data_IF_584272146426
#
_entry.id   IF_584272146426
#
_cell.length_a   1.000
_cell.length_b   1.000
_cell.length_c   1.000
_cell.angle_alpha   90.00
_cell.angle_beta   90.00
_cell.angle_gamma   90.00
#
_symmetry.space_group_name_H-M   'P 1'
#
loop_
_entity.id
_entity.type
_entity.pdbx_description
1 polymer ?
#
# COMPACT_ATOMS: atom_id res chain seq x y z
N UNK A 1 9.07 -16.59 -16.81
CA UNK A 1 8.96 -15.60 -15.61
C UNK A 1 7.81 -16.39 -15.37
N UNK A 2 7.46 -16.09 -13.86
CA UNK A 2 6.22 -15.73 -13.53
C UNK A 2 5.37 -14.46 -13.78
N UNK A 3 4.04 -14.26 -14.59
CA UNK A 3 3.52 -13.26 -14.72
C UNK A 3 3.48 -12.25 -13.26
N UNK A 4 3.93 -11.07 -13.19
CA UNK A 4 3.99 -10.34 -11.87
C UNK A 4 3.04 -8.43 -12.34
N UNK A 5 1.75 -8.55 -12.02
CA UNK A 5 1.41 -7.14 -12.08
C UNK A 5 1.53 -5.93 -11.23
N UNK A 6 1.46 -4.72 -11.44
CA UNK A 6 1.34 -3.58 -10.57
C UNK A 6 -0.13 -3.54 -9.81
N UNK A 7 -0.22 -3.02 -9.14
CA UNK A 7 -2.05 -2.54 -9.22
C UNK A 7 -1.65 -1.40 -8.20
N UNK A 8 -1.85 -0.11 -8.71
CA UNK A 8 -2.03 1.23 -8.14
C UNK A 8 -3.17 1.85 -7.60
N UNK A 9 -3.89 2.30 -7.26
CA UNK A 9 -5.04 2.78 -6.55
C UNK A 9 -4.42 4.14 -6.74
N UNK A 10 -5.60 4.68 -7.27
CA UNK A 10 -5.87 5.94 -7.28
C UNK A 10 -6.78 7.19 -7.63
N UNK A 11 -6.75 8.31 -7.31
CA UNK A 11 -8.04 9.24 -6.72
C UNK A 11 -7.79 10.18 -6.79
N UNK A 12 -8.19 11.40 -8.09
CA UNK A 12 -8.30 12.25 -8.34
C UNK A 12 -9.22 12.93 -7.37
N UNK A 13 -9.18 14.05 -6.40
CA UNK A 13 -9.96 14.63 -5.37
C UNK A 13 -10.24 15.76 -5.75
N UNK A 14 -10.32 16.50 -6.89
CA UNK A 14 -10.50 17.33 -7.76
C UNK A 14 -11.59 17.24 -8.25
N UNK A 15 -11.98 15.64 -8.80
CA UNK A 15 -13.40 15.30 -9.87
C UNK A 15 -14.48 15.63 -9.04
N UNK A 16 -14.88 16.55 -9.70
CA UNK A 16 -16.22 17.27 -9.23
C UNK A 16 -17.40 16.35 -8.54
N UNK A 17 -17.34 15.35 -10.24
CA UNK A 17 -18.45 13.85 -9.92
C UNK A 17 -18.16 13.24 -8.52
N UNK A 18 -17.29 12.44 -8.46
CA UNK A 18 -16.65 12.07 -7.68
C UNK A 18 -17.17 12.87 -6.12
N UNK A 19 -16.53 14.28 -5.78
CA UNK A 19 -16.91 15.15 -4.86
C UNK A 19 -18.23 14.79 -4.15
N UNK A 20 -19.31 15.91 -5.45
CA UNK A 20 -20.84 15.49 -5.42
C UNK A 20 -21.45 13.99 -4.84
N UNK A 21 -20.92 13.07 -5.14
CA UNK A 21 -21.28 11.66 -4.81
C UNK A 21 -20.99 11.48 -3.73
N UNK A 22 -19.45 11.73 -3.34
CA UNK A 22 -19.18 11.37 -1.87
C UNK A 22 -20.25 12.09 -0.13
N UNK A 23 -20.20 13.68 -0.94
CA UNK A 23 -20.94 14.57 -0.16
C UNK A 23 -21.85 14.44 -0.08
N UNK A 24 -23.42 13.17 -0.80
CA UNK A 24 -24.61 12.57 -0.48
C UNK A 24 -24.10 11.69 0.59
N UNK A 25 -22.87 10.83 0.93
CA UNK A 25 -23.04 9.98 2.21
C UNK A 25 -22.08 10.35 3.38
N UNK A 26 -21.47 11.84 2.84
CA UNK A 26 -20.98 12.32 4.44
C UNK A 26 -21.93 12.77 5.30
N UNK A 27 -22.14 11.81 6.40
CA UNK A 27 -22.89 12.06 7.62
C UNK A 27 -22.04 12.81 8.55
N UNK A 28 -21.91 14.39 8.68
CA UNK A 28 -21.81 15.37 9.83
C UNK A 28 -20.81 14.92 10.00
N UNK A 29 -20.14 15.38 10.94
CA UNK A 29 -18.52 15.87 11.70
C UNK A 29 -17.93 14.38 12.14
N UNK A 30 -18.90 13.24 11.74
CA UNK A 30 -18.49 11.88 11.92
C UNK A 30 -17.27 11.19 10.81
N UNK A 31 -17.54 11.78 9.50
CA UNK A 31 -16.65 10.89 8.70
C UNK A 31 -15.26 11.34 8.78
N UNK A 32 -14.64 10.74 8.47
CA UNK A 32 -12.76 10.52 8.75
C UNK A 32 -13.05 11.02 7.13
N UNK A 33 -12.83 12.78 7.43
CA UNK A 33 -12.09 13.47 6.05
C UNK A 33 -11.14 14.19 5.99
N UNK A 34 -9.97 13.66 6.64
CA UNK A 34 -8.79 14.20 6.45
C UNK A 34 -8.93 14.88 5.70
N UNK A 35 -8.04 16.19 5.64
CA UNK A 35 -7.86 17.11 4.08
C UNK A 35 -6.45 16.70 3.34
N UNK A 36 -5.74 15.76 4.62
CA UNK A 36 -4.37 15.71 3.35
C UNK A 36 -4.61 14.04 2.43
N UNK A 37 -5.73 13.51 2.38
CA UNK A 37 -5.99 12.23 2.06
C UNK A 37 -6.63 12.96 0.45
N UNK A 38 -7.22 14.15 0.25
CA UNK A 38 -7.39 14.90 -0.59
C UNK A 38 -6.86 16.09 -1.84
N UNK A 39 -5.32 15.84 -1.04
CA UNK A 39 -4.54 16.98 -1.73
C UNK A 39 -4.16 16.16 -3.39
N UNK A 40 -3.76 16.96 -3.96
CA UNK A 40 -3.37 16.42 -5.62
C UNK A 40 -1.94 17.30 -5.53
N UNK A 41 -0.85 16.44 -5.32
CA UNK A 41 0.56 16.21 -5.77
C UNK A 41 1.33 16.34 -7.16
N UNK A 42 0.07 16.74 -7.82
CA UNK A 42 0.51 16.31 -9.72
C UNK A 42 2.30 15.59 -9.73
N UNK A 43 2.26 14.45 -8.67
CA UNK A 43 3.15 13.36 -8.94
C UNK A 43 3.30 12.08 -9.85
N UNK A 44 1.85 11.58 -10.12
CA UNK A 44 1.26 10.38 -10.34
C UNK A 44 2.36 10.00 -11.52
N UNK A 45 2.51 11.03 -12.50
CA UNK A 45 2.79 10.67 -13.55
C UNK A 45 4.92 10.18 -13.54
N UNK A 46 5.19 10.26 -12.41
CA UNK A 46 6.46 9.95 -11.95
C UNK A 46 6.42 8.30 -11.52
N UNK A 47 5.49 8.26 -10.93
CA UNK A 47 4.57 6.69 -11.05
C UNK A 47 5.24 5.66 -12.09
N UNK A 48 4.39 6.14 -13.26
CA UNK A 48 4.20 5.70 -14.67
C UNK A 48 6.24 5.83 -14.73
N UNK A 49 6.36 6.88 -15.07
CA UNK A 49 7.97 6.81 -15.41
C UNK A 49 8.92 6.04 -15.07
N UNK A 50 8.52 5.53 -13.70
CA UNK A 50 9.64 5.25 -12.78
C UNK A 50 9.13 3.47 -12.91
N UNK A 51 7.99 3.21 -13.32
CA UNK A 51 7.77 1.62 -13.98
C UNK A 51 8.53 1.60 -15.17
N UNK A 52 8.36 2.10 -16.31
CA UNK A 52 8.72 2.45 -17.38
C UNK A 52 10.55 2.34 -17.65
N UNK A 53 11.32 3.24 -16.62
CA UNK A 53 12.68 3.22 -16.56
C UNK A 53 13.06 1.92 -15.54
N UNK A 54 12.50 1.59 -14.46
CA UNK A 54 13.09 0.59 -13.46
C UNK A 54 12.55 -0.49 -12.98
N UNK A 55 11.38 -0.99 -13.58
CA UNK A 55 10.78 -2.17 -13.87
C UNK A 55 9.68 -2.41 -15.39
N UNK A 56 10.62 -2.38 -16.18
CA UNK A 56 9.86 -2.70 -18.00
C UNK A 56 9.57 -3.93 -17.66
N UNK A 57 10.02 -5.24 -16.62
CA UNK A 57 9.33 -6.49 -17.00
C UNK A 57 7.88 -6.53 -16.53
N UNK A 58 7.47 -5.46 -16.02
CA UNK A 58 5.84 -5.54 -15.32
C UNK A 58 4.94 -5.74 -16.62
N UNK A 59 4.01 -6.83 -16.48
CA UNK A 59 3.03 -7.42 -17.17
C UNK A 59 1.96 -6.38 -17.49
N UNK A 60 1.55 -6.26 -16.46
CA UNK A 60 0.04 -5.14 -16.69
C UNK A 60 0.12 -3.87 -15.10
N UNK A 61 -0.18 -3.35 -15.87
CA UNK A 61 -0.22 -2.04 -14.22
C UNK A 61 -2.15 -1.88 -14.45
N UNK A 62 -2.64 -2.27 -13.45
CA UNK A 62 -3.58 -2.35 -13.02
C UNK A 62 -4.31 -0.77 -12.14
N UNK A 63 -4.88 0.11 -12.41
CA UNK A 63 -5.27 1.24 -12.44
C UNK A 63 -6.36 1.24 -11.56
N UNK A 64 -7.01 1.54 -10.39
CA UNK A 64 -7.97 1.12 -9.34
C UNK A 64 -8.38 2.57 -9.65
N UNK A 65 -9.46 3.02 -10.03
CA UNK A 65 -10.29 4.20 -9.61
C UNK A 65 -11.61 4.21 -9.83
N UNK A 66 -12.48 5.39 -9.39
CA UNK A 66 -13.18 5.42 -9.36
C UNK A 66 -14.09 5.88 -10.58
N UNK A 67 -13.20 6.63 -11.81
CA UNK A 67 -13.67 6.58 -13.01
C UNK A 67 -13.49 7.52 -13.34
N UNK A 68 -12.18 8.44 -13.01
CA UNK A 68 -11.81 9.76 -13.61
C UNK A 68 -10.13 8.84 -13.83
N UNK A 69 -9.30 9.09 -15.17
CA UNK A 69 -8.60 9.07 -15.52
C UNK A 69 -7.71 10.29 -15.87
N UNK A 70 -6.54 10.52 -15.32
CA UNK A 70 -5.47 11.67 -15.70
C UNK A 70 -5.73 12.06 -17.75
N UNK A 71 -5.33 12.94 -17.92
CA UNK A 71 -6.13 13.24 -19.14
C UNK A 71 -4.43 12.72 -19.95
N UNK A 72 -3.19 12.85 -19.17
CA UNK A 72 -1.90 12.79 -19.74
C UNK A 72 -1.67 11.25 -19.78
N UNK A 73 -2.79 10.19 -19.25
CA UNK A 73 -2.03 8.67 -19.71
C UNK A 73 -2.72 8.28 -21.00
N UNK A 74 -1.86 7.19 -21.30
CA UNK A 74 -2.37 6.63 -22.39
C UNK A 74 -3.17 5.63 -22.33
N UNK A 75 -4.10 5.32 -21.84
CA UNK A 75 -5.38 4.12 -21.33
C UNK A 75 -5.29 3.25 -22.59
N UNK A 76 -4.53 3.93 -24.00
CA UNK A 76 -4.87 2.12 -24.67
C UNK A 76 -3.02 1.36 -24.88
N UNK A 77 -2.16 1.92 -24.06
CA UNK A 77 -1.40 1.45 -23.93
C UNK A 77 -1.09 -0.17 -23.47
N UNK A 78 -0.90 -0.88 -23.71
CA UNK A 78 -0.84 -2.72 -23.96
C UNK A 78 -0.88 -3.06 -22.33
N UNK A 79 -0.06 -2.38 -21.59
CA UNK A 79 0.09 -2.64 -20.15
C UNK A 79 -0.55 -2.03 -19.62
N UNK A 80 -1.47 -1.23 -19.53
CA UNK A 80 -2.13 0.05 -18.90
C UNK A 80 -3.14 -0.99 -19.22
N UNK A 81 -4.04 -1.13 -17.50
CA UNK A 81 -6.00 -1.58 -17.41
C UNK A 81 -6.03 -0.79 -16.57
N UNK A 82 -7.32 0.09 -17.13
CA UNK A 82 -8.08 0.68 -15.87
C UNK A 82 -9.41 0.05 -15.41
N UNK A 83 -9.21 0.15 -14.49
CA UNK A 83 -10.13 -0.73 -13.28
C UNK A 83 -11.03 0.19 -12.70
N UNK A 84 -12.23 0.50 -12.97
CA UNK A 84 -13.53 0.96 -12.49
C UNK A 84 -13.96 0.48 -10.95
N UNK A 85 -14.27 1.25 -9.74
CA UNK A 85 -15.07 0.24 -8.73
C UNK A 85 -15.88 -0.79 -8.47
N UNK A 86 -16.13 -0.53 -10.20
CA UNK A 86 -17.56 -1.22 -10.44
C UNK A 86 -17.30 -2.55 -10.96
N UNK A 87 -16.27 -2.07 -11.68
CA UNK A 87 -15.73 -3.73 -12.41
C UNK A 87 -15.55 -5.00 -11.48
N UNK A 88 -15.26 -4.74 -10.43
CA UNK A 88 -14.57 -5.62 -9.30
C UNK A 88 -15.25 -5.81 -8.26
N UNK A 89 -16.21 -4.76 -7.61
CA UNK A 89 -17.20 -4.88 -6.27
C UNK A 89 -18.37 -5.06 -6.53
N UNK A 90 -19.08 -5.92 -5.40
CA UNK A 90 -20.53 -6.09 -5.68
C UNK A 90 -21.01 -4.90 -5.52
N UNK A 91 -22.09 -4.72 -6.07
CA UNK A 91 -22.72 -3.24 -6.47
C UNK A 91 -23.65 -3.00 -4.83
N UNK A 92 -23.81 -3.49 -3.74
CA UNK A 92 -23.89 -3.45 -2.98
C UNK A 92 -23.30 -2.67 -1.86
N UNK A 93 -21.53 -2.61 -2.23
CA UNK A 93 -20.91 -1.63 -1.61
C UNK A 93 -20.56 -0.73 -2.11
N UNK A 94 -21.07 -0.32 -3.25
CA UNK A 94 -20.77 1.13 -4.20
C UNK A 94 -22.07 2.05 -3.34
N UNK A 95 -21.93 3.50 -3.88
CA UNK A 95 -20.46 3.49 -4.08
C UNK A 95 -19.69 3.35 -2.79
N UNK A 96 -18.27 3.64 -3.02
CA UNK A 96 -17.33 3.44 -1.43
C UNK A 96 -15.74 4.35 -1.94
N UNK A 97 -15.39 5.63 -0.37
CA UNK A 97 -15.25 6.04 -0.14
C UNK A 97 -13.95 5.40 0.62
N UNK A 98 -13.87 4.63 1.15
CA UNK A 98 -12.88 3.75 2.13
C UNK A 98 -12.23 2.56 0.97
N UNK A 99 -10.29 3.22 1.20
CA UNK A 99 -9.93 2.60 0.61
C UNK A 99 -9.76 1.30 0.63
N UNK A 100 -10.29 0.86 2.30
CA UNK A 100 -10.08 -0.41 2.72
C UNK A 100 -10.88 -1.30 1.84
N UNK A 101 -12.08 -1.06 1.70
CA UNK A 101 -12.70 -1.52 0.73
C UNK A 101 -11.93 -1.95 -0.81
N UNK A 102 -11.84 -1.37 -0.76
CA UNK A 102 -10.78 -1.27 -2.28
C UNK A 102 -9.94 -2.20 -2.36
N UNK A 103 -9.01 -1.79 -1.27
CA UNK A 103 -7.17 -2.53 -0.89
C UNK A 103 -7.98 -3.99 -0.38
N UNK A 104 -8.84 -4.69 -0.07
CA UNK A 104 -9.57 -5.86 0.41
C UNK A 104 -10.28 -6.49 -0.33
N UNK A 105 -9.91 -5.97 -1.85
CA UNK A 105 -11.27 -6.91 -2.57
C UNK A 105 -10.35 -6.99 -3.68
N UNK A 106 -9.30 -6.18 -4.01
CA UNK A 106 -7.87 -6.64 -5.27
C UNK A 106 -7.66 -8.16 -6.06
N UNK A 107 -7.96 -8.79 -5.40
CA UNK A 107 -8.04 -9.96 -6.13
C UNK A 107 -9.39 -10.61 -6.97
N UNK A 108 -10.35 -9.83 -6.78
CA UNK A 108 -11.66 -9.61 -7.96
C UNK A 108 -11.26 -8.77 -9.32
N UNK A 109 -10.41 -7.90 -9.73
CA UNK A 109 -9.98 -7.17 -10.34
C UNK A 109 -9.55 -8.63 -11.91
N UNK A 110 -10.55 -8.26 -12.64
CA UNK A 110 -10.48 -9.10 -13.76
C UNK A 110 -8.92 -9.36 -14.16
N UNK A 111 -8.65 -10.15 -14.63
CA UNK A 111 -7.21 -10.67 -15.38
C UNK A 111 -5.72 -10.57 -14.62
N UNK A 112 -6.04 -10.10 -12.81
CA UNK A 112 -5.25 -9.58 -12.47
C UNK A 112 -4.07 -11.10 -12.22
N UNK A 113 -2.72 -11.10 -12.55
CA UNK A 113 -1.94 -12.47 -12.08
C UNK A 113 -1.96 -12.39 -10.71
N UNK A 114 -1.61 -14.01 -10.41
CA UNK A 114 -1.32 -15.08 -9.02
C UNK A 114 -0.26 -14.33 -8.44
N UNK A 115 0.69 -13.58 -8.81
CA UNK A 115 1.58 -12.60 -8.35
C UNK A 115 1.20 -11.04 -8.26
N UNK A 116 1.31 -10.10 -7.90
CA UNK A 116 0.64 -8.83 -7.82
C UNK A 116 1.45 -7.73 -6.78
N UNK A 117 2.15 -7.15 -6.86
CA UNK A 117 2.52 -5.52 -6.02
C UNK A 117 1.71 -4.67 -5.82
N UNK A 118 1.40 -3.99 -4.76
CA UNK A 118 0.13 -3.32 -4.45
C UNK A 118 0.65 -1.62 -4.25
N UNK A 119 0.59 -1.02 -4.77
CA UNK A 119 1.13 0.25 -4.48
C UNK A 119 0.26 1.38 -4.50
N UNK A 120 0.49 2.53 -3.63
CA UNK A 120 -0.29 3.69 -3.07
C UNK A 120 -0.08 4.88 -4.28
N UNK A 121 -0.44 6.03 -4.25
CA UNK A 121 -0.51 6.94 -5.54
C UNK A 121 0.87 7.76 -4.83
N UNK A 122 1.38 7.69 -3.95
CA UNK A 122 1.98 8.02 -2.87
C UNK A 122 3.80 7.86 -2.63
N UNK A 123 3.87 6.31 -3.70
CA UNK A 123 4.54 5.20 -3.62
C UNK A 123 5.35 4.78 -5.08
N UNK A 124 7.30 5.47 -5.36
CA UNK A 124 7.36 5.50 -6.25
C UNK A 124 8.81 4.49 -5.96
N UNK A 125 8.97 3.83 -7.26
CA UNK A 125 10.34 3.29 -7.60
C UNK A 125 11.42 4.34 -7.61
N UNK A 126 12.78 4.04 -6.67
CA UNK A 126 13.86 5.56 -7.30
C UNK A 126 14.98 4.59 -7.42
N UNK A 127 14.85 3.53 -8.11
CA UNK A 127 16.40 2.83 -8.74
C UNK A 127 15.39 1.47 -9.68
N UNK A 128 16.40 0.60 -10.27
CA UNK A 128 16.34 -0.68 -11.24
C UNK A 128 16.12 -1.37 -9.77
N UNK A 129 15.19 -2.26 -10.45
CA UNK A 129 14.27 -3.25 -9.32
C UNK A 129 14.04 -4.57 -10.76
N UNK A 130 14.41 -5.81 -10.19
CA UNK A 130 14.55 -6.77 -10.62
C UNK A 130 13.02 -7.55 -10.32
N UNK A 131 12.44 -8.51 -10.71
CA UNK A 131 11.46 -9.42 -10.56
C UNK A 131 11.61 -9.91 -9.15
N UNK A 132 12.84 -10.79 -8.84
CA UNK A 132 12.77 -11.09 -7.65
C UNK A 132 12.74 -10.12 -6.39
N UNK A 133 13.09 -8.92 -6.30
CA UNK A 133 12.72 -7.66 -5.14
C UNK A 133 11.77 -8.05 -4.69
N UNK A 134 10.09 -8.44 -5.59
CA UNK A 134 9.10 -8.22 -4.81
C UNK A 134 8.64 -9.98 -4.90
N UNK A 135 9.48 -10.79 -5.42
CA UNK A 135 8.69 -12.22 -5.83
C UNK A 135 10.05 -13.28 -5.82
N UNK A 136 10.20 -13.91 -4.94
CA UNK A 136 11.57 -15.30 -5.29
C UNK A 136 10.81 -16.47 -4.88
N UNK A 137 11.26 -17.21 -5.78
CA UNK A 137 10.61 -18.61 -6.29
C UNK A 137 8.77 -18.89 -5.90
N UNK A 138 8.11 -17.96 -6.57
CA UNK A 138 6.78 -17.83 -6.40
C UNK A 138 6.39 -17.24 -5.16
N UNK A 139 7.15 -16.98 -3.48
CA UNK A 139 6.70 -16.41 -2.89
C UNK A 139 7.14 -14.57 -2.80
N UNK A 140 6.19 -14.15 -2.11
CA UNK A 140 6.64 -12.31 -2.32
C UNK A 140 7.63 -11.98 -1.22
N UNK A 141 8.90 -10.80 -1.57
CA UNK A 141 9.66 -10.94 -0.91
C UNK A 141 9.48 -9.71 0.53
N UNK A 142 9.55 -10.29 1.96
CA UNK A 142 9.04 -9.02 2.42
C UNK A 142 9.97 -9.23 4.00
N UNK A 143 9.63 -8.66 5.64
CA UNK A 143 10.22 -8.83 6.53
C UNK A 143 8.84 -9.06 7.83
N UNK A 144 8.83 -10.46 8.12
CA UNK A 144 8.19 -9.87 8.96
C UNK A 144 8.59 -9.95 10.43
N UNK A 145 8.23 -8.97 10.85
CA UNK A 145 9.19 -8.26 12.05
C UNK A 145 7.76 -8.37 12.97
N UNK A 146 8.16 -8.77 14.00
CA UNK A 146 6.94 -8.26 15.40
C UNK A 146 7.25 -7.35 16.13
N UNK A 147 6.01 -6.33 16.08
CA UNK A 147 6.16 -5.14 16.98
C UNK A 147 5.18 -4.68 17.56
N UNK A 148 5.43 -4.25 18.50
CA UNK A 148 3.94 -3.33 19.35
C UNK A 148 4.21 -2.40 18.55
N UNK A 149 2.71 -2.22 18.34
CA UNK A 149 2.50 -0.60 17.99
C UNK A 149 2.28 0.36 18.75
N UNK A 150 2.44 1.86 19.03
CA UNK A 150 1.86 2.62 20.22
C UNK A 150 1.29 4.03 19.11
N UNK A 151 0.15 4.22 19.45
CA UNK A 151 -0.88 5.03 19.01
C UNK A 151 -0.69 6.84 19.61
N UNK A 152 -1.15 7.58 18.43
CA UNK A 152 -0.83 8.86 19.43
C UNK A 152 -2.40 9.30 18.89
N UNK A 153 -3.08 10.07 20.00
CA UNK A 153 -4.65 10.56 19.54
C UNK A 153 -4.86 12.42 18.57
N UNK A 154 -3.25 12.19 19.01
CA UNK A 154 -3.38 13.39 17.87
C UNK A 154 -3.61 13.24 15.93
N UNK A 155 -3.58 11.62 15.87
CA UNK A 155 -3.64 11.29 14.51
C UNK A 155 -4.83 10.76 14.32
N UNK A 156 -4.94 10.04 13.12
CA UNK A 156 -6.14 9.31 12.75
C UNK A 156 -6.16 8.04 13.87
N UNK A 157 -7.27 8.02 14.81
CA UNK A 157 -7.09 6.64 15.55
C UNK A 157 -7.75 5.61 14.90
N UNK A 158 -8.63 5.51 13.77
CA UNK A 158 -8.81 4.62 12.58
C UNK A 158 -8.28 4.14 11.93
N UNK A 159 -6.90 5.04 11.89
CA UNK A 159 -5.39 4.32 11.01
C UNK A 159 -4.85 3.13 12.03
N UNK A 160 -4.80 3.51 13.00
CA UNK A 160 -3.98 3.12 14.28
C UNK A 160 -4.72 1.79 14.57
N UNK A 161 -5.83 1.59 14.46
CA UNK A 161 -6.41 0.42 14.84
C UNK A 161 -6.22 -1.22 14.01
N UNK A 162 -6.77 -0.81 12.64
CA UNK A 162 -6.53 -1.46 11.60
C UNK A 162 -5.68 -2.36 11.57
N UNK A 163 -4.15 -2.54 12.17
CA UNK A 163 -3.20 -3.78 12.47
C UNK A 163 -3.33 -4.24 13.25
N UNK A 164 -4.41 -3.57 14.82
CA UNK A 164 -4.73 -4.52 15.32
C UNK A 164 -6.18 -5.44 15.09
N UNK A 165 -7.22 -4.85 14.51
CA UNK A 165 -7.76 -5.88 14.17
C UNK A 165 -7.28 -6.95 12.89
N UNK A 166 -6.55 -6.77 12.50
CA UNK A 166 -6.05 -7.29 11.23
C UNK A 166 -5.12 -8.52 12.18
N UNK A 167 -4.30 -7.99 13.13
CA UNK A 167 -3.70 -9.45 14.18
C UNK A 167 -4.67 -10.23 14.88
N UNK A 168 -5.88 -9.29 15.39
CA UNK A 168 -7.19 -10.13 15.86
C UNK A 168 -7.17 -11.16 15.10
N UNK A 169 -7.38 -11.18 13.77
CA UNK A 169 -8.34 -11.97 13.15
C UNK A 169 -7.00 -13.40 12.70
N UNK A 170 -5.14 -12.62 12.40
CA UNK A 170 -4.15 -13.48 12.53
C UNK A 170 -4.74 -14.52 13.79
N UNK A 171 -4.62 -14.31 15.14
CA UNK A 171 -4.55 -14.63 16.37
C UNK A 171 -6.38 -15.47 16.75
N UNK A 172 -6.75 -15.60 15.51
CA UNK A 172 -8.20 -16.79 15.69
C UNK A 172 -7.72 -17.38 15.10
N UNK A 173 -6.45 -17.87 14.07
CA UNK A 173 -6.20 -19.38 13.32
C UNK A 173 -5.42 -19.71 13.55
N UNK A 174 -4.31 -18.84 14.26
CA UNK A 174 -2.93 -19.03 14.05
C UNK A 174 -2.45 -18.70 15.80
N UNK A 175 -1.91 -20.31 16.23
CA UNK A 175 -0.76 -20.09 17.43
C UNK A 175 0.42 -19.24 17.52
N UNK A 176 1.31 -18.41 17.55
CA UNK A 176 2.45 -17.51 17.76
C UNK A 176 3.74 -18.34 17.32
N UNK A 177 3.40 -19.53 19.05
CA UNK A 177 4.85 -20.08 18.91
C UNK A 177 4.30 -21.37 18.29
N UNK A 178 3.56 -22.08 17.84
CA UNK A 178 3.56 -23.09 16.79
C UNK A 178 3.96 -22.74 15.03
N UNK A 179 3.77 -20.96 14.69
CA UNK A 179 4.02 -20.56 13.64
C UNK A 179 6.08 -19.91 13.29
N UNK A 180 6.23 -19.85 14.89
CA UNK A 180 7.76 -19.54 14.30
C UNK A 180 8.46 -20.73 15.07
N UNK A 181 8.38 -21.72 15.22
CA UNK A 181 8.91 -23.19 15.32
C UNK A 181 8.62 -23.88 13.82
N UNK A 182 7.60 -23.44 13.03
CA UNK A 182 7.23 -24.17 11.56
C UNK A 182 8.63 -23.55 10.80
N UNK A 183 8.96 -22.01 10.90
CA UNK A 183 9.79 -21.73 9.99
C UNK A 183 10.71 -20.58 10.70
N UNK A 184 11.50 -20.86 11.89
CA UNK A 184 12.39 -20.17 12.52
C UNK A 184 13.37 -19.03 11.60
N UNK A 185 13.44 -19.45 10.54
CA UNK A 185 14.89 -18.42 9.82
C UNK A 185 14.16 -17.73 9.28
N UNK A 186 12.74 -17.63 9.00
CA UNK A 186 11.92 -16.67 8.22
C UNK A 186 11.54 -15.72 9.28
N UNK A 187 11.51 -15.74 10.34
CA UNK A 187 11.33 -15.00 11.62
C UNK A 187 12.71 -14.49 12.34
N UNK A 188 13.17 -15.19 12.45
CA UNK A 188 15.06 -14.67 13.05
C UNK A 188 16.03 -14.47 11.96
N UNK A 189 15.69 -13.74 11.19
CA UNK A 189 16.26 -13.40 9.63
C UNK A 189 17.41 -12.26 10.01
N UNK A 190 18.52 -12.51 9.35
CA UNK A 190 19.72 -11.71 9.72
C UNK A 190 19.17 -9.97 8.70
N UNK A 191 19.04 -10.13 7.72
CA UNK A 191 18.25 -9.26 6.82
C UNK A 191 17.30 -8.21 7.69
N UNK A 192 16.58 -8.48 8.51
CA UNK A 192 15.73 -8.07 9.27
C UNK A 192 16.41 -6.78 9.94
N UNK A 193 17.96 -6.71 10.12
CA UNK A 193 19.19 -6.52 10.93
C UNK A 193 18.81 -5.63 12.37
N UNK A 194 18.55 -4.35 12.81
CA UNK A 194 18.50 -4.13 14.19
C UNK A 194 16.99 -4.64 14.16
N UNK A 195 16.15 -3.93 13.25
CA UNK A 195 14.47 -4.66 13.29
C UNK A 195 14.45 -5.97 14.25
N UNK A 196 15.32 -6.86 14.18
CA UNK A 196 15.31 -8.48 15.17
C UNK A 196 14.97 -8.14 16.15
N UNK A 197 15.71 -6.88 16.85
CA UNK A 197 15.06 -6.61 18.40
C UNK A 197 13.87 -6.34 18.73
N UNK A 198 12.88 -5.74 18.29
CA UNK A 198 11.67 -5.85 18.17
C UNK A 198 10.80 -7.26 18.52
N UNK A 199 11.43 -8.22 17.24
CA UNK A 199 11.17 -9.56 17.13
C UNK A 199 11.07 -9.97 18.35
N UNK A 200 12.45 -10.01 18.94
CA UNK A 200 12.84 -10.69 20.32
C UNK A 200 12.25 -10.41 21.14
N UNK A 201 11.91 -8.67 21.70
CA UNK A 201 11.00 -7.98 22.61
C UNK A 201 9.62 -8.86 22.75
N UNK A 202 9.48 -8.92 21.54
CA UNK A 202 8.05 -9.52 21.16
C UNK A 202 7.92 -10.98 21.66
N UNK A 203 8.86 -11.89 21.86
CA UNK A 203 8.30 -13.72 21.95
C UNK A 203 7.89 -13.84 23.51
N UNK A 204 7.88 -13.50 24.46
CA UNK A 204 7.72 -13.21 25.77
C UNK A 204 6.00 -13.91 25.57
N UNK A 205 5.15 -12.56 24.83
CA UNK A 205 4.12 -12.63 25.03
C UNK A 205 3.54 -14.01 24.06
N UNK A 206 2.14 -14.63 24.73
CA UNK A 206 1.59 -15.35 24.27
C UNK A 206 1.13 -15.82 22.88
N UNK A 207 0.38 -14.58 22.13
CA UNK A 207 -0.19 -13.94 21.11
C UNK A 207 0.82 -13.27 20.09
N UNK A 208 0.32 -13.21 18.94
CA UNK A 208 0.65 -11.92 18.18
C UNK A 208 0.71 -10.46 18.72
N UNK A 209 1.04 -9.44 19.10
CA UNK A 209 1.12 -8.28 19.47
C UNK A 209 0.14 -7.75 18.38
N UNK A 210 1.49 -7.15 17.34
CA UNK A 210 1.08 -6.58 16.25
C UNK A 210 2.47 -6.90 15.30
N UNK A 211 2.48 -6.02 14.04
CA UNK A 211 3.52 -6.65 13.12
C UNK A 211 4.23 -4.73 12.51
N UNK A 212 5.51 -5.08 12.29
CA UNK A 212 6.01 -3.93 12.10
C UNK A 212 5.57 -3.70 9.68
N UNK A 213 4.89 -2.51 10.20
CA UNK A 213 4.41 -2.16 8.56
C UNK A 213 5.42 -0.95 8.08
N UNK A 214 6.29 -1.52 7.18
CA UNK A 214 7.29 -0.60 6.36
C UNK A 214 6.46 0.49 5.45
N UNK A 215 5.19 0.35 4.94
CA UNK A 215 4.53 0.98 3.99
C UNK A 215 4.71 1.73 3.09
N UNK A 216 5.74 0.59 2.54
CA UNK A 216 6.51 0.26 0.87
C UNK A 216 5.00 -0.36 0.20
N UNK A 217 5.76 -0.66 -1.43
CA UNK A 217 5.21 -1.40 -2.11
C UNK A 217 4.99 -3.03 -1.56
N UNK A 218 4.04 -3.61 -1.44
CA UNK A 218 3.77 -4.80 -1.09
C UNK A 218 3.76 -5.62 -2.08
N UNK A 219 4.03 -6.97 -1.84
CA UNK A 219 4.14 -8.13 -2.81
C UNK A 219 2.92 -8.70 -2.21
N UNK A 220 2.00 -9.52 -3.31
CA UNK A 220 0.99 -9.63 -2.59
C UNK A 220 0.76 -11.21 -3.30
N UNK A 221 -0.03 -12.40 -3.56
CA UNK A 221 -0.44 -13.33 -3.66
C UNK A 221 -1.84 -13.65 -3.97
N UNK A 222 -2.63 -13.37 -5.06
CA UNK A 222 -4.06 -13.50 -5.20
C UNK A 222 -4.87 -14.74 -4.63
N UNK A 223 -4.27 -15.85 -4.44
CA UNK A 223 -4.33 -17.28 -3.72
C UNK A 223 -4.78 -16.83 -2.00
N UNK A 224 -3.57 -15.73 -1.62
CA UNK A 224 -3.74 -15.56 0.04
C UNK A 224 -4.99 -14.64 0.22
N UNK A 225 -5.50 -13.83 -0.79
CA UNK A 225 -6.62 -12.89 -0.89
C UNK A 225 -7.97 -13.90 -0.62
N UNK A 226 -7.76 -15.17 -2.11
CA UNK A 226 -8.81 -16.06 -1.76
C UNK A 226 -9.00 -16.62 -0.46
N UNK A 227 -8.30 -17.03 0.07
CA UNK A 227 -7.83 -18.01 1.29
C UNK A 227 -8.80 -17.46 2.50
N UNK A 228 -8.31 -15.95 2.15
CA UNK A 228 -8.55 -15.25 3.61
C UNK A 228 -10.12 -14.86 3.80
N UNK A 229 -10.62 -14.62 2.20
CA UNK A 229 -11.90 -14.21 1.85
C UNK A 229 -12.56 -15.52 2.24
N UNK A 230 -12.08 -16.80 2.11
CA UNK A 230 -12.85 -18.32 2.03
C UNK A 230 -13.31 -18.32 3.98
N UNK A 231 -12.09 -18.35 4.85
CA UNK A 231 -12.18 -17.97 6.21
C UNK A 231 -13.85 -17.13 6.62
N UNK A 232 -13.18 -15.76 6.24
CA UNK A 232 -13.89 -14.53 7.19
C UNK A 232 -15.07 -13.82 6.30
N UNK A 233 -15.96 -14.19 5.41
CA UNK A 233 -16.45 -13.68 4.57
C UNK A 233 -17.47 -13.15 4.80
N UNK A 234 -17.93 -13.38 5.92
CA UNK A 234 -19.12 -12.68 6.39
C UNK A 234 -17.97 -10.68 7.28
N UNK A 235 -16.90 -10.72 8.09
CA UNK A 235 -16.83 -9.69 8.51
C UNK A 235 -15.75 -9.26 7.39
N UNK A 236 -15.31 -9.94 6.18
CA UNK A 236 -14.93 -8.54 5.29
C UNK A 236 -15.91 -8.38 4.29
N UNK A 237 -17.34 -8.87 3.96
CA UNK A 237 -17.95 -8.75 3.64
C UNK A 237 -18.92 -7.24 4.08
N UNK A 238 -19.10 -7.50 5.65
CA UNK A 238 -19.34 -6.28 6.27
C UNK A 238 -18.18 -5.18 6.24
N UNK A 239 -17.27 -5.12 6.30
CA UNK A 239 -16.21 -3.97 6.68
C UNK A 239 -15.77 -3.75 4.99
N UNK A 240 -16.35 -4.09 3.81
CA UNK A 240 -16.48 -3.89 2.34
C UNK A 240 -17.41 -2.71 2.53
N UNK A 241 -18.69 -3.20 2.81
CA UNK A 241 -19.97 -2.38 2.70
C UNK A 241 -19.56 -0.60 3.66
N UNK A 242 -18.86 -0.94 4.34
CA UNK A 242 -18.35 0.36 4.92
C UNK A 242 -18.37 1.47 3.91
N UNK A 243 -19.13 2.74 3.80
CA UNK A 243 -18.86 3.71 2.80
C UNK A 243 -17.76 4.78 3.28
N UNK A 244 -17.48 4.60 4.30
CA UNK A 244 -16.13 5.35 5.07
C UNK A 244 -15.53 4.21 6.07
N UNK A 245 -14.25 4.62 6.22
CA UNK A 245 -13.45 3.99 6.76
C UNK A 245 -14.14 3.74 8.06
N UNK A 246 -14.31 2.75 8.99
CA UNK A 246 -14.74 2.25 10.42
C UNK A 246 -13.56 1.89 10.90
N UNK A 247 -13.24 2.38 12.69
CA UNK A 247 -12.59 1.89 13.34
C UNK A 247 -12.37 0.35 13.59
N UNK A 248 -13.03 -0.27 13.51
CA UNK A 248 -13.31 -2.22 13.44
C UNK A 248 -12.80 -2.78 12.56
N UNK A 249 -12.70 -1.86 10.90
CA UNK A 249 -12.58 -2.31 9.63
C UNK A 249 -10.91 -2.75 9.58
N UNK A 250 -10.89 -3.94 8.91
CA UNK A 250 -9.72 -4.30 8.84
C UNK A 250 -8.88 -3.94 7.44
N UNK A 251 -7.36 -3.84 6.97
CA UNK A 251 -7.30 -3.12 5.86
C UNK A 251 -6.38 -4.32 5.07
N UNK A 252 -5.52 -4.04 3.84
CA UNK A 252 -4.39 -4.80 3.11
C UNK A 252 -3.43 -5.79 3.68
N UNK A 253 -3.04 -5.18 5.00
CA UNK A 253 -2.14 -5.93 6.11
C UNK A 253 -2.44 -7.15 6.38
N UNK A 254 -3.73 -7.49 6.37
CA UNK A 254 -4.48 -8.63 6.96
C UNK A 254 -3.67 -9.69 6.19
N UNK A 255 -3.69 -9.64 4.90
CA UNK A 255 -3.21 -10.58 3.86
C UNK A 255 -1.57 -10.58 3.90
N UNK A 256 -0.82 -9.33 3.70
CA UNK A 256 0.39 -9.68 4.50
C UNK A 256 1.04 -10.55 5.54
N UNK A 257 0.09 -10.18 7.05
CA UNK A 257 0.16 -11.09 7.78
C UNK A 257 -0.10 -12.47 7.72
N UNK A 258 -1.31 -12.66 7.07
CA UNK A 258 -1.88 -13.90 6.64
C UNK A 258 -0.47 -14.72 5.75
N UNK A 259 0.40 -14.11 4.78
CA UNK A 259 1.13 -14.58 4.29
C UNK A 259 2.99 -14.84 5.42
N UNK A 260 2.52 -13.99 5.95
CA UNK A 260 3.74 -14.17 7.39
C UNK A 260 3.93 -15.41 8.24
N UNK A 261 2.38 -15.58 8.61
CA UNK A 261 1.76 -16.61 9.66
C UNK A 261 2.04 -18.20 8.47
N UNK A 262 1.26 -17.88 7.72
CA UNK A 262 1.37 -19.38 6.85
C UNK A 262 2.57 -19.48 6.25
N UNK A 263 3.67 -19.02 6.26
CA UNK A 263 5.29 -18.75 5.77
C UNK A 263 5.31 -18.68 4.12
N UNK A 264 3.92 -17.80 3.17
CA UNK A 264 4.05 -18.26 1.74
C UNK A 264 5.12 -16.29 2.42
N UNK A 265 5.94 -16.28 2.44
CA UNK A 265 6.93 -15.26 2.24
C UNK A 265 8.74 -15.64 1.74
N UNK A 266 8.95 -14.81 0.88
CA UNK A 266 10.64 -14.99 1.37
C UNK A 266 11.21 -13.92 2.10
N UNK A 267 12.23 -14.05 2.91
CA UNK A 267 12.82 -12.76 3.78
C UNK A 267 13.64 -11.83 3.22
N UNK A 268 13.20 -10.29 3.21
CA UNK A 268 13.83 -9.47 2.69
C UNK A 268 14.81 -8.61 3.41
N UNK A 269 15.61 -7.84 2.74
CA UNK A 269 16.37 -6.72 3.88
C UNK A 269 15.37 -5.55 4.34
N UNK A 270 15.48 -5.26 4.94
CA UNK A 270 14.79 -4.13 5.45
C UNK A 270 15.13 -2.55 4.83
N UNK A 271 16.22 -2.61 4.63
CA UNK A 271 16.69 -0.88 3.85
C UNK A 271 16.57 -1.10 2.68
N UNK A 272 15.91 -2.45 1.57
CA UNK A 272 15.62 -1.55 0.20
C UNK A 272 14.63 -0.58 0.07
N UNK A 273 13.53 0.09 0.75
CA UNK A 273 13.05 1.17 0.35
C UNK A 273 12.86 2.45 1.74
N UNK A 274 12.59 3.34 1.56
CA UNK A 274 12.16 4.50 2.98
C UNK A 274 11.03 5.07 2.41
N UNK A 275 10.61 4.87 3.80
CA UNK A 275 9.36 5.99 3.72
C UNK A 275 9.48 6.76 4.69
N UNK A 276 8.71 7.93 3.77
CA UNK A 276 8.99 9.38 4.41
C UNK A 276 7.65 10.08 5.25
N UNK A 277 7.47 10.19 6.82
CA UNK A 277 5.86 10.90 6.51
C UNK A 277 6.73 12.51 6.44
N UNK A 278 5.50 13.20 5.70
CA UNK A 278 6.42 14.38 5.38
C UNK A 278 5.55 15.49 6.31
N UNK A 279 5.93 16.22 6.96
CA UNK A 279 5.10 17.08 7.72
C UNK A 279 5.51 18.50 7.57
N UNK A 280 6.81 18.47 6.87
CA UNK A 280 6.97 20.33 6.86
C UNK A 280 8.12 20.08 5.89
N UNK A 281 8.66 21.24 5.31
CA UNK A 281 9.85 21.45 4.18
C UNK A 281 11.05 20.85 4.49
N UNK A 282 11.53 20.79 6.03
CA UNK A 282 12.85 20.11 6.14
C UNK A 282 12.68 18.54 5.86
N UNK A 283 11.77 17.88 6.31
CA UNK A 283 11.58 16.84 5.64
C UNK A 283 11.52 16.34 4.41
N UNK A 284 11.15 17.47 3.86
CA UNK A 284 10.48 17.39 2.10
C UNK A 284 12.01 17.58 1.35
N UNK A 285 13.05 17.99 1.91
CA UNK A 285 13.98 18.18 1.56
C UNK A 285 14.97 16.55 1.75
N UNK A 286 14.53 16.30 3.24
CA UNK A 286 15.12 14.86 3.25
C UNK A 286 15.44 13.84 2.07
N UNK A 287 14.00 13.94 2.15
CA UNK A 287 13.49 13.05 0.90
C UNK A 287 13.49 13.35 -0.15
N UNK A 288 13.97 14.51 -0.84
CA UNK A 288 13.87 14.76 -2.19
C UNK A 288 15.86 14.04 -2.47
N UNK A 289 16.19 14.60 -1.32
CA UNK A 289 18.18 14.37 -1.30
C UNK A 289 18.15 12.50 -1.41
N UNK A 290 16.90 12.07 -1.04
CA UNK A 290 17.27 10.81 -0.85
C UNK A 290 16.67 9.93 -2.19
N UNK A 291 15.25 10.71 -2.79
CA UNK A 291 15.16 9.87 -4.06
C UNK A 291 16.26 10.17 -5.41
N UNK A 292 17.33 11.19 -5.16
CA UNK A 292 18.09 11.09 -6.23
C UNK A 292 19.48 10.56 -5.63
N UNK A 293 19.44 9.85 -4.63
CA UNK A 293 20.62 9.39 -3.99
C UNK A 293 20.97 7.60 -4.69
N UNK A 294 20.16 7.27 -5.50
CA UNK A 294 20.24 5.80 -5.44
C UNK A 294 20.47 4.85 -4.08
N UNK A 295 20.48 5.33 -3.15
CA UNK A 295 20.38 4.44 -1.78
C UNK A 295 19.07 3.48 -2.02
N UNK A 296 18.13 3.97 -1.54
CA UNK A 296 16.88 3.35 -1.58
C UNK A 296 16.39 3.01 -3.25
N UNK A 297 15.88 1.36 -3.37
CA UNK A 297 14.70 1.09 -4.80
C UNK A 297 13.53 1.22 -4.45
N UNK A 298 13.25 2.21 -3.42
CA UNK A 298 11.74 2.14 -3.73
C UNK A 298 11.68 3.16 -2.40
N UNK A 299 10.50 4.35 -2.65
CA UNK A 299 9.74 5.43 -1.61
C UNK A 299 8.73 5.53 -1.52
N UNK A 300 8.12 5.58 -0.48
CA UNK A 300 6.49 6.36 0.03
C UNK A 300 6.99 7.85 0.66
N UNK A 301 6.14 8.89 -0.41
CA UNK A 301 6.31 10.08 0.26
C UNK A 301 5.04 10.43 0.43
N UNK A 302 4.77 10.41 1.83
CA UNK A 302 3.27 10.33 2.70
C UNK A 302 2.96 11.73 3.18
N UNK A 303 2.07 12.42 2.63
CA UNK A 303 1.80 13.67 3.15
C UNK A 303 0.75 13.72 4.57
N UNK A 304 2.04 14.13 5.61
CA UNK A 304 1.05 14.64 6.77
C UNK A 304 1.26 15.84 7.30
N UNK A 305 1.19 16.47 6.57
CA UNK A 305 1.62 18.36 6.40
C UNK A 305 0.16 18.98 7.27
N UNK A 306 0.49 19.44 8.38
CA UNK A 306 -0.25 20.06 8.92
C UNK A 306 -0.99 21.09 8.40
N UNK A 307 0.42 21.97 7.86
CA UNK A 307 0.11 23.37 7.61
C UNK A 307 -0.27 23.81 5.99
N UNK A 308 -1.62 23.95 5.86
CA UNK A 308 -1.69 23.99 4.18
C UNK A 308 -0.58 25.18 4.05
N UNK A 309 -0.54 26.21 4.52
CA UNK A 309 0.70 27.51 3.99
C UNK A 309 1.74 26.81 3.40
N UNK A 310 2.68 25.72 3.78
CA UNK A 310 3.72 25.25 3.14
C UNK A 310 3.46 24.18 2.01
N UNK A 311 2.07 23.94 1.68
CA UNK A 311 1.87 22.68 0.97
C UNK A 311 2.70 22.83 -0.09
N UNK A 312 2.44 24.12 -1.08
CA UNK A 312 3.04 24.38 -2.47
C UNK A 312 4.18 24.57 -2.11
N UNK A 313 5.14 24.62 -1.20
CA UNK A 313 6.99 24.79 -1.68
C UNK A 313 7.33 23.11 -1.21
N UNK A 314 6.65 22.26 -0.15
CA UNK A 314 6.61 20.94 0.26
C UNK A 314 6.75 20.41 -1.29
N UNK A 315 5.90 20.45 -2.11
CA UNK A 315 5.02 19.81 -3.33
C UNK A 315 5.96 20.08 -4.36
N UNK A 316 6.59 21.32 -4.77
CA UNK A 316 7.08 21.77 -5.61
C UNK A 316 8.56 20.92 -5.17
N UNK A 317 9.47 20.80 -4.00
CA UNK A 317 10.73 20.12 -3.72
C UNK A 317 10.58 18.75 -3.70
N UNK A 318 10.04 18.14 -3.93
CA UNK A 318 9.62 16.68 -4.00
C UNK A 318 9.34 16.28 -5.32
N UNK A 319 8.45 17.29 -5.84
CA UNK A 319 8.33 16.71 -7.42
C UNK A 319 9.71 17.40 -8.46
N UNK A 320 10.99 18.00 -8.16
CA UNK A 320 11.39 18.88 -8.53
C UNK A 320 12.92 17.89 -8.57
N UNK A 321 12.50 16.87 -7.25
CA UNK A 321 13.84 15.60 -7.14
C UNK A 321 13.37 15.12 -8.55
N UNK A 322 11.66 14.26 -8.00
CA UNK A 322 11.31 13.65 -9.16
C UNK A 322 11.54 13.49 -10.46
N UNK A 323 11.29 14.73 -11.16
CA UNK A 323 11.35 15.39 -11.88
C UNK A 323 12.94 15.09 -12.41
N UNK A 324 13.76 15.33 -11.52
CA UNK A 324 15.40 15.08 -12.25
C UNK A 324 15.64 13.19 -11.93
N UNK A 325 14.82 12.86 -11.04
CA UNK A 325 15.53 11.35 -11.48
C UNK A 325 14.85 10.97 -12.65
N UNK A 326 13.78 11.62 -13.21
CA UNK A 326 12.96 10.98 -14.08
C UNK A 326 12.66 12.01 -15.01
N UNK A 327 13.18 12.25 -15.70
CA UNK A 327 12.95 13.53 -16.80
C UNK A 327 11.87 13.47 -17.69
N UNK A 328 12.62 11.76 -18.56
CA UNK A 328 11.66 11.52 -19.64
C UNK A 328 10.65 11.19 -19.95
N UNK A 329 9.62 11.79 -20.40
CA UNK A 329 8.46 10.73 -20.34
C UNK A 329 8.06 9.30 -20.68
N UNK A 330 7.53 8.50 -20.01
CA UNK A 330 7.43 7.15 -20.36
C UNK A 330 6.41 6.69 -20.92
N UNK A 331 6.60 5.51 -21.70
CA UNK A 331 5.93 5.21 -23.23
C UNK A 331 4.51 5.06 -22.36
N UNK A 332 3.88 5.38 -21.31
CA UNK A 332 2.85 5.43 -21.06
C UNK A 332 1.85 6.85 -20.73
N UNK A 333 2.50 8.19 -21.28
CA UNK A 333 2.10 9.07 -21.43
C UNK A 333 1.89 9.80 -22.90
N UNK A 334 0.43 10.47 -23.25
CA UNK A 334 0.37 10.97 -24.64
C UNK A 334 1.19 12.12 -25.11
#
# INVERSE_FOLDING_TARGET
>A
MADIDFVLTYLDANDVAWQEEKNKYTPGATADVNPNRYREWDNLRYFFRSIDRFAPWVRTVHVVTWGHVPAWLNVNHPKIHIVNHRDYLPAEWLPTFSSRCIDMNLHRIPGLAEQFVYFNDDMFLTGPVEPEYFFKNGLPCDAAVLSAQAFNLNGSVRMYFAPYVDTGVINKYFKKRSVLKKSPGKWMNFRYRGELLRTLTMLPYPHFICFRNFHLPYGYLKSTYEEVWEKEPEFLAAASAHKFRDIADPNHFLFTYWQYVTGRFTPRDVKYGKYYSIHNIEEARMAARDVGSGKYKMMCLNDTIINNDDFEQIKQTVNQALSKLLPEKSSFEL
#
